data_IF_266552473550
#
_entry.id   IF_266552473550
#
_cell.length_a   1.000
_cell.length_b   1.000
_cell.length_c   1.000
_cell.angle_alpha   90.00
_cell.angle_beta   90.00
_cell.angle_gamma   90.00
#
_symmetry.space_group_name_H-M   'P 1'
#
loop_
_entity.id
_entity.type
_entity.pdbx_description
1 polymer ?
#
# COMPACT_ATOMS: atom_id res chain seq x y z
N UNK A 1 2.90 7.19 -28.39
CA UNK A 1 2.03 8.72 -28.85
C UNK A 1 1.57 8.95 -30.62
N UNK A 2 0.57 9.57 -30.44
CA UNK A 2 0.15 10.57 -31.15
C UNK A 2 0.46 11.73 -31.77
N UNK A 3 1.09 12.17 -32.72
CA UNK A 3 1.56 13.37 -32.70
C UNK A 3 1.00 13.43 -34.53
N UNK A 4 0.76 14.76 -34.59
CA UNK A 4 0.10 15.37 -36.19
C UNK A 4 -0.26 13.54 -37.03
N UNK A 5 -1.20 13.31 -36.39
CA UNK A 5 -1.48 11.82 -37.06
C UNK A 5 -0.97 10.87 -37.39
N UNK A 6 0.17 10.66 -36.62
CA UNK A 6 0.82 9.93 -36.73
C UNK A 6 1.53 9.01 -35.55
N UNK A 7 1.06 7.90 -35.48
CA UNK A 7 1.59 6.81 -34.19
C UNK A 7 2.46 6.07 -33.97
N UNK A 8 3.32 6.73 -33.18
CA UNK A 8 4.61 6.02 -32.32
C UNK A 8 4.32 5.34 -31.31
N UNK A 9 5.12 4.51 -31.18
CA UNK A 9 5.20 3.15 -29.86
C UNK A 9 6.14 3.40 -29.10
N UNK A 10 6.15 3.53 -27.67
CA UNK A 10 7.16 3.39 -26.93
C UNK A 10 8.05 1.83 -26.10
N UNK A 11 9.26 2.67 -26.10
CA UNK A 11 10.19 1.00 -25.61
C UNK A 11 10.80 1.45 -24.16
N UNK A 12 10.47 0.50 -23.15
CA UNK A 12 11.36 0.90 -22.15
C UNK A 12 12.03 -0.43 -21.91
N UNK A 13 13.00 0.31 -20.46
CA UNK A 13 13.27 -0.55 -20.27
C UNK A 13 13.42 -1.23 -18.84
N UNK A 14 13.41 -1.95 -17.69
CA UNK A 14 13.10 -3.00 -17.07
C UNK A 14 13.01 -1.93 -15.13
N UNK A 15 13.30 -0.71 -15.23
CA UNK A 15 13.02 0.49 -14.57
C UNK A 15 11.80 0.83 -14.85
N UNK A 16 11.51 0.80 -16.07
CA UNK A 16 10.17 2.04 -16.81
C UNK A 16 10.34 3.42 -17.70
N UNK A 17 11.94 3.30 -17.58
CA UNK A 17 12.24 4.58 -18.26
C UNK A 17 12.53 4.68 -20.26
N UNK A 18 11.83 4.99 -20.59
CA UNK A 18 11.47 5.27 -22.08
C UNK A 18 12.84 5.49 -22.37
N UNK A 19 13.56 4.51 -23.20
CA UNK A 19 14.94 4.36 -24.11
C UNK A 19 14.77 4.53 -25.19
N UNK A 20 13.21 4.08 -26.33
CA UNK A 20 13.29 4.41 -27.57
C UNK A 20 11.72 4.69 -27.76
N UNK A 21 11.57 5.22 -28.83
CA UNK A 21 9.97 5.70 -30.12
C UNK A 21 10.52 4.50 -31.02
N UNK A 22 9.72 4.28 -31.05
CA UNK A 22 9.59 3.96 -32.97
C UNK A 22 8.03 4.46 -33.73
N UNK A 23 8.37 4.23 -35.13
CA UNK A 23 7.28 4.96 -35.72
C UNK A 23 6.14 3.42 -36.36
N UNK A 24 4.70 3.38 -37.31
CA UNK A 24 4.67 2.21 -37.58
C UNK A 24 5.32 1.57 -38.32
N UNK A 25 6.80 1.82 -38.70
CA UNK A 25 7.34 1.33 -39.99
C UNK A 25 8.00 0.43 -39.30
N UNK A 26 8.30 0.31 -37.64
CA UNK A 26 9.55 0.01 -36.61
C UNK A 26 10.78 1.20 -36.28
N UNK A 27 10.60 2.10 -37.48
CA UNK A 27 12.18 2.88 -37.60
C UNK A 27 12.11 3.62 -36.05
N UNK A 28 13.99 3.30 -35.70
CA UNK A 28 13.95 3.95 -34.62
C UNK A 28 13.78 5.80 -34.41
N UNK A 29 12.76 6.18 -33.92
CA UNK A 29 12.77 8.01 -34.03
C UNK A 29 13.24 8.47 -33.22
N UNK A 30 13.52 8.21 -31.82
CA UNK A 30 13.93 8.76 -30.83
C UNK A 30 15.00 7.67 -29.97
N UNK A 31 15.95 8.19 -29.01
CA UNK A 31 16.32 7.43 -28.33
C UNK A 31 16.81 7.92 -27.33
N UNK A 32 17.20 7.57 -25.71
CA UNK A 32 17.41 8.20 -24.27
C UNK A 32 18.27 7.22 -24.01
N UNK A 33 19.46 7.57 -23.30
CA UNK A 33 19.99 7.25 -22.32
C UNK A 33 19.88 7.93 -21.35
N UNK A 34 19.99 7.06 -19.43
CA UNK A 34 20.12 8.09 -18.01
C UNK A 34 20.66 7.51 -17.95
N UNK A 35 20.81 7.89 -16.65
CA UNK A 35 21.56 7.42 -15.29
C UNK A 35 20.91 7.05 -14.58
N UNK A 36 21.24 6.60 -13.20
CA UNK A 36 20.53 6.20 -12.17
C UNK A 36 19.40 7.38 -11.35
N UNK A 37 19.67 8.24 -11.31
CA UNK A 37 18.77 9.99 -11.00
C UNK A 37 17.62 10.47 -11.99
N UNK A 38 18.03 10.03 -13.21
CA UNK A 38 17.21 10.15 -14.87
C UNK A 38 17.84 11.68 -15.17
N UNK A 39 19.28 11.97 -15.02
CA UNK A 39 19.87 12.83 -16.34
C UNK A 39 20.10 11.83 -17.33
N UNK A 40 19.59 13.01 -18.51
CA UNK A 40 19.64 12.73 -19.80
C UNK A 40 21.36 12.45 -20.50
N UNK A 41 21.76 11.37 -20.61
CA UNK A 41 23.39 10.97 -20.77
C UNK A 41 23.60 11.62 -22.48
N UNK A 42 22.20 10.72 -23.04
CA UNK A 42 22.17 10.58 -24.70
C UNK A 42 20.80 11.06 -24.88
N UNK A 43 20.53 11.85 -26.10
CA UNK A 43 19.25 12.28 -26.44
C UNK A 43 19.40 12.26 -27.97
N UNK A 44 18.81 11.21 -28.83
CA UNK A 44 19.05 11.24 -30.63
C UNK A 44 17.70 10.82 -31.01
N UNK A 45 17.24 11.61 -32.38
CA UNK A 45 16.82 11.21 -33.64
C UNK A 45 15.27 12.12 -33.46
N UNK A 46 14.33 12.22 -34.69
CA UNK A 46 13.83 13.15 -35.10
C UNK A 46 12.66 14.33 -34.08
N UNK A 47 12.00 12.75 -33.19
CA UNK A 47 11.18 12.62 -31.81
C UNK A 47 11.83 12.85 -30.99
N UNK A 48 13.16 12.62 -30.65
CA UNK A 48 13.19 13.05 -29.29
C UNK A 48 13.33 14.31 -28.13
N UNK A 49 13.08 15.65 -28.89
CA UNK A 49 12.70 16.23 -27.88
C UNK A 49 11.68 16.98 -28.26
N UNK A 50 10.51 15.79 -29.06
CA UNK A 50 8.86 16.05 -29.03
C UNK A 50 8.41 15.31 -28.09
N UNK A 51 8.75 14.41 -27.41
CA UNK A 51 8.58 13.31 -26.76
C UNK A 51 8.71 13.96 -25.36
N UNK A 52 7.38 14.20 -24.65
CA UNK A 52 7.76 14.71 -23.05
C UNK A 52 8.22 14.01 -21.96
N UNK A 53 7.31 12.34 -22.20
CA UNK A 53 7.51 11.14 -21.49
C UNK A 53 8.55 10.64 -21.54
N UNK A 54 9.40 10.41 -20.57
CA UNK A 54 10.90 10.13 -20.23
C UNK A 54 11.32 9.41 -19.25
N UNK A 55 12.18 9.45 -18.35
CA UNK A 55 12.46 8.49 -17.03
C UNK A 55 11.26 8.42 -16.63
N UNK A 56 11.12 7.05 -15.70
CA UNK A 56 9.93 6.18 -15.25
C UNK A 56 8.69 6.78 -16.11
N UNK A 57 8.48 7.11 -17.28
CA UNK A 57 7.57 7.59 -17.49
C UNK A 57 7.43 9.08 -17.16
N UNK A 58 7.64 9.74 -16.45
CA UNK A 58 7.36 11.01 -16.23
C UNK A 58 7.39 11.89 -17.43
N UNK A 59 6.45 12.83 -17.00
CA UNK A 59 6.51 14.48 -18.14
C UNK A 59 7.85 15.13 -17.81
N UNK A 60 8.72 15.13 -18.61
CA UNK A 60 9.86 16.29 -18.56
C UNK A 60 9.12 17.63 -19.47
N UNK A 61 9.93 18.48 -18.80
CA UNK A 61 9.67 19.75 -19.45
C UNK A 61 11.15 20.49 -19.39
N UNK A 62 10.71 20.47 -20.92
CA UNK A 62 12.62 20.86 -21.67
C UNK A 62 12.70 22.16 -21.08
N UNK A 63 12.07 23.04 -20.71
CA UNK A 63 12.01 24.50 -20.14
C UNK A 63 13.12 24.95 -19.01
N UNK A 64 12.69 23.45 -18.17
CA UNK A 64 12.85 23.96 -16.58
C UNK A 64 14.30 22.75 -17.08
N UNK A 65 14.13 21.45 -17.38
CA UNK A 65 14.94 20.27 -17.30
C UNK A 65 14.53 19.68 -15.50
N UNK A 66 13.10 20.19 -15.64
CA UNK A 66 12.45 19.24 -14.10
C UNK A 66 11.71 18.05 -14.96
N UNK A 67 11.42 17.03 -14.25
CA UNK A 67 10.56 15.96 -14.25
C UNK A 67 9.03 16.43 -13.68
N UNK A 68 8.07 16.15 -13.72
CA UNK A 68 6.51 16.44 -13.36
C UNK A 68 6.33 15.10 -13.17
N UNK A 69 6.10 14.97 -11.73
CA UNK A 69 5.27 13.44 -11.28
C UNK A 69 3.97 14.02 -10.50
N UNK A 70 3.19 14.78 -11.08
CA UNK A 70 1.61 15.39 -10.77
C UNK A 70 1.76 15.77 -9.65
N UNK A 71 2.23 15.75 -8.04
CA UNK A 71 2.54 16.49 -6.93
C UNK A 71 3.11 17.63 -6.76
N UNK A 72 4.32 17.24 -7.10
CA UNK A 72 5.85 17.77 -7.61
C UNK A 72 6.48 17.81 -8.68
N UNK A 73 7.22 18.40 -8.89
CA UNK A 73 8.61 19.00 -9.91
C UNK A 73 9.96 18.14 -9.16
N UNK A 74 9.99 17.02 -9.97
CA UNK A 74 12.07 16.21 -9.23
C UNK A 74 12.96 17.10 -10.36
N UNK A 75 14.04 17.30 -9.84
CA UNK A 75 15.73 17.70 -10.50
C UNK A 75 16.21 16.65 -10.42
N UNK A 76 16.38 16.26 -11.34
CA UNK A 76 17.67 14.62 -11.51
C UNK A 76 19.00 14.99 -11.43
N UNK A 77 19.31 16.63 -12.19
CA UNK A 77 20.31 16.82 -11.62
C UNK A 77 21.14 16.76 -9.73
N UNK A 78 20.04 17.05 -9.57
CA UNK A 78 20.36 17.17 -7.72
C UNK A 78 19.36 16.12 -7.08
N UNK A 79 18.93 14.91 -7.63
CA UNK A 79 18.07 13.57 -7.02
C UNK A 79 17.42 13.77 -6.47
N UNK A 80 16.42 14.74 -6.48
CA UNK A 80 15.51 15.39 -5.01
C UNK A 80 14.04 16.33 -6.08
N UNK A 81 12.72 16.20 -4.89
CA UNK A 81 12.31 16.83 -5.03
C UNK A 81 12.55 19.04 -5.13
N UNK A 82 11.98 19.50 -5.59
CA UNK A 82 12.60 20.98 -5.62
C UNK A 82 11.36 21.91 -4.51
N UNK A 83 10.37 21.09 -4.29
CA UNK A 83 9.16 21.44 -3.29
C UNK A 83 8.88 20.62 -2.33
N UNK A 84 8.63 20.76 -0.74
CA UNK A 84 8.12 19.99 0.47
C UNK A 84 6.82 18.96 0.20
N UNK A 85 7.06 17.88 0.43
CA UNK A 85 6.18 17.01 0.59
C UNK A 85 5.24 17.55 1.58
N UNK A 86 3.91 17.16 1.33
CA UNK A 86 2.77 17.78 1.72
C UNK A 86 2.51 16.24 2.63
N UNK A 87 3.00 15.55 2.34
CA UNK A 87 3.08 14.20 3.43
C UNK A 87 4.07 14.52 4.08
N UNK A 88 3.94 13.93 5.39
CA UNK A 88 5.02 14.02 6.73
C UNK A 88 5.84 12.95 6.86
N UNK A 89 5.81 12.14 6.27
CA UNK A 89 6.48 10.42 6.62
C UNK A 89 5.50 9.67 7.40
N UNK A 90 6.39 8.39 7.76
CA UNK A 90 6.06 7.50 8.34
C UNK A 90 6.89 7.56 9.83
N UNK A 91 6.47 7.45 10.91
CA UNK A 91 7.54 7.82 12.37
C UNK A 91 8.33 6.38 12.66
N UNK A 92 7.99 5.34 11.55
CA UNK A 92 8.46 4.13 11.82
C UNK A 92 9.79 3.82 10.27
N UNK A 93 9.70 5.33 9.47
CA UNK A 93 10.69 5.10 8.21
C UNK A 93 11.51 6.37 8.13
N UNK A 94 12.60 6.53 9.12
CA UNK A 94 13.43 7.98 8.90
C UNK A 94 13.29 8.57 7.80
N UNK A 95 13.72 7.45 6.85
CA UNK A 95 13.99 8.40 5.20
C UNK A 95 12.89 8.83 4.67
N UNK A 96 11.35 8.83 5.02
CA UNK A 96 10.46 9.33 4.54
C UNK A 96 9.93 10.66 5.42
N UNK A 97 10.54 10.89 6.39
CA UNK A 97 10.52 11.89 6.91
C UNK A 97 10.98 13.35 6.60
N UNK A 98 12.28 13.01 5.58
CA UNK A 98 12.73 14.08 4.26
C UNK A 98 12.25 14.20 3.38
N UNK A 99 10.97 15.53 3.35
CA UNK A 99 10.56 16.00 2.49
C UNK A 99 10.78 16.02 1.05
N UNK A 100 12.05 16.15 0.83
CA UNK A 100 12.74 16.64 -0.12
C UNK A 100 13.14 15.40 -1.51
N UNK A 101 13.28 14.29 -0.26
CA UNK A 101 13.82 12.48 -0.97
C UNK A 101 13.03 11.85 -2.22
N UNK A 102 13.61 11.51 -3.15
CA UNK A 102 13.23 11.19 -3.99
C UNK A 102 13.30 9.36 -3.90
N UNK A 103 12.53 8.82 -3.96
CA UNK A 103 12.42 7.17 -4.42
C UNK A 103 13.26 6.72 -2.81
N UNK A 104 12.87 6.73 -2.00
CA UNK A 104 14.14 7.12 -1.04
C UNK A 104 15.55 6.47 -0.85
N UNK A 105 15.95 7.55 -1.82
CA UNK A 105 17.56 7.60 -2.58
C UNK A 105 18.05 6.31 -2.84
N UNK A 106 17.19 5.49 -3.49
CA UNK A 106 17.41 4.21 -4.06
C UNK A 106 16.55 4.20 -5.76
N UNK A 107 16.78 5.57 -6.60
CA UNK A 107 15.53 4.94 -7.70
C UNK A 107 16.63 4.44 -8.57
N UNK A 108 16.98 3.36 -8.06
CA UNK A 108 17.61 2.15 -9.23
C UNK A 108 16.31 0.52 -8.81
N UNK A 109 15.64 0.98 -7.76
CA UNK A 109 14.88 -0.06 -7.50
C UNK A 109 13.65 0.36 -7.03
N UNK A 110 13.27 1.92 -7.10
CA UNK A 110 12.06 2.27 -6.37
C UNK A 110 11.74 3.66 -7.19
N UNK A 111 10.04 3.72 -7.57
CA UNK A 111 10.16 5.01 -8.64
C UNK A 111 9.04 5.65 -7.65
N UNK A 112 8.54 6.98 -8.14
CA UNK A 112 7.42 7.52 -7.15
C UNK A 112 6.30 7.93 -8.52
N UNK A 113 5.26 7.54 -8.38
CA UNK A 113 4.06 7.55 -9.40
C UNK A 113 3.43 8.78 -9.27
N UNK A 114 3.28 9.22 -8.12
CA UNK A 114 2.18 10.58 -7.66
C UNK A 114 3.04 11.41 -7.28
N UNK A 115 4.64 11.22 -7.24
CA UNK A 115 5.10 12.19 -6.18
C UNK A 115 5.45 12.51 -4.87
N UNK A 116 4.98 11.30 -4.20
CA UNK A 116 4.57 11.06 -2.81
C UNK A 116 5.13 10.04 -2.36
N UNK A 117 5.03 8.72 -3.25
CA UNK A 117 5.39 7.73 -2.15
C UNK A 117 5.98 6.72 -3.09
N UNK A 118 7.75 6.65 -2.72
CA UNK A 118 8.40 5.59 -3.69
C UNK A 118 8.23 3.80 -3.23
N UNK A 119 7.76 3.37 -4.82
CA UNK A 119 6.95 2.05 -4.77
C UNK A 119 8.42 1.37 -5.19
N UNK A 120 8.65 -0.08 -4.40
CA UNK A 120 9.23 -1.31 -4.66
C UNK A 120 8.99 -1.25 -6.49
N UNK A 121 9.93 -1.09 -7.55
CA UNK A 121 9.85 -2.13 -8.58
C UNK A 121 10.22 -3.33 -8.21
N UNK A 122 8.92 -4.06 -8.70
CA UNK A 122 8.68 -5.73 -8.98
C UNK A 122 9.12 -5.52 -10.01
N UNK A 123 10.05 -6.69 -10.49
CA UNK A 123 10.66 -6.53 -11.91
C UNK A 123 9.71 -8.03 -12.63
N UNK A 124 8.41 -7.31 -13.17
CA UNK A 124 7.58 -8.12 -14.30
C UNK A 124 8.44 -8.49 -15.31
N UNK A 125 9.60 -9.64 -15.20
CA UNK A 125 10.00 -10.29 -16.52
C UNK A 125 9.30 -11.81 -16.43
N UNK A 126 8.62 -11.36 -17.52
CA UNK A 126 7.96 -12.32 -18.64
C UNK A 126 6.73 -12.18 -18.59
N UNK A 127 5.72 -11.21 -18.38
CA UNK A 127 4.50 -10.72 -19.01
C UNK A 127 4.19 -10.57 -19.73
N UNK A 128 4.22 -11.26 -21.28
CA UNK A 128 4.08 -10.49 -23.12
C UNK A 128 3.06 -9.81 -22.66
N UNK A 129 3.18 -8.31 -23.50
CA UNK A 129 2.14 -7.48 -23.95
C UNK A 129 1.21 -7.97 -24.88
N UNK A 130 0.35 -9.12 -23.99
CA UNK A 130 -0.77 -9.77 -25.29
C UNK A 130 -1.73 -10.16 -24.67
N UNK A 131 -1.74 -9.58 -22.80
CA UNK A 131 -3.11 -9.93 -22.38
C UNK A 131 -2.84 -8.61 -21.69
N UNK A 132 -3.80 -7.79 -22.43
CA UNK A 132 -4.03 -6.45 -21.96
C UNK A 132 -5.88 -6.34 -21.82
N UNK A 133 -6.38 -7.66 -21.73
CA UNK A 133 -7.53 -7.18 -21.35
C UNK A 133 -8.38 -7.38 -20.45
N UNK A 134 -8.72 -7.02 -19.62
CA UNK A 134 -9.57 -7.19 -18.57
C UNK A 134 -8.13 -7.32 -16.66
N UNK A 135 -7.35 -7.99 -17.19
CA UNK A 135 -6.34 -8.32 -15.82
C UNK A 135 -5.26 -6.68 -15.04
N UNK A 136 -5.03 -5.75 -16.27
CA UNK A 136 -4.36 -4.77 -16.44
C UNK A 136 -5.45 -3.51 -15.19
N UNK A 137 -6.51 -3.82 -16.01
CA UNK A 137 -7.48 -2.63 -15.35
C UNK A 137 -7.65 -2.96 -13.72
N UNK A 138 -7.63 -4.53 -13.59
CA UNK A 138 -7.90 -5.20 -12.06
C UNK A 138 -6.78 -4.49 -11.32
N UNK A 139 -5.25 -4.81 -11.79
CA UNK A 139 -4.30 -4.90 -10.68
C UNK A 139 -4.21 -2.98 -10.67
N UNK A 140 -4.15 -2.40 -11.63
CA UNK A 140 -4.40 -0.82 -10.91
C UNK A 140 -5.44 -0.38 -10.44
N UNK A 141 -6.85 -1.34 -10.67
CA UNK A 141 -7.89 -0.71 -9.56
C UNK A 141 -7.45 -1.56 -8.11
N UNK A 142 -7.30 -2.66 -8.24
CA UNK A 142 -6.12 -3.27 -6.78
C UNK A 142 -5.36 -1.87 -6.07
N UNK A 143 -4.79 -0.89 -7.04
CA UNK A 143 -3.32 -0.66 -6.42
C UNK A 143 -3.98 0.61 -6.37
N UNK A 144 -5.04 1.05 -7.05
CA UNK A 144 -5.50 2.39 -6.68
C UNK A 144 -6.74 2.10 -5.61
N UNK A 145 -7.46 0.96 -4.90
CA UNK A 145 -8.45 0.69 -4.27
C UNK A 145 -7.52 0.56 -2.64
N UNK A 146 -6.25 0.34 -2.87
CA UNK A 146 -5.18 -0.18 -2.28
C UNK A 146 -4.55 1.24 -1.34
N UNK A 147 -4.57 2.01 -2.22
CA UNK A 147 -4.31 3.58 -2.32
C UNK A 147 -5.23 4.33 -1.44
N UNK A 148 -6.10 4.19 -2.12
CA UNK A 148 -7.23 4.97 -1.68
C UNK A 148 -8.19 4.18 -0.49
N UNK A 149 -7.91 2.93 0.04
CA UNK A 149 -7.92 1.80 1.03
C UNK A 149 -7.14 2.56 2.03
N UNK A 150 -5.92 2.83 2.00
CA UNK A 150 -4.77 3.94 2.97
C UNK A 150 -4.64 4.66 2.97
N UNK A 151 -5.47 5.86 2.14
CA UNK A 151 -5.77 7.05 1.80
C UNK A 151 -6.99 7.26 2.77
N UNK A 152 -7.75 6.23 2.55
CA UNK A 152 -8.97 6.69 3.36
C UNK A 152 -9.04 5.91 4.95
N UNK A 153 -8.02 5.13 4.98
CA UNK A 153 -7.28 4.35 6.45
C UNK A 153 -6.47 4.91 6.95
N UNK A 154 -5.62 6.50 6.30
CA UNK A 154 -5.06 7.77 6.70
C UNK A 154 -5.88 8.56 7.16
N UNK A 155 -6.93 8.61 6.85
CA UNK A 155 -7.94 9.59 6.96
C UNK A 155 -8.69 9.56 7.89
N UNK A 156 -9.62 8.09 7.97
CA UNK A 156 -9.79 7.51 9.18
C UNK A 156 -8.75 7.71 10.29
N UNK A 157 -7.54 7.43 10.57
CA UNK A 157 -6.44 7.34 11.31
C UNK A 157 -6.18 9.05 11.47
N UNK A 158 -6.33 10.07 10.94
CA UNK A 158 -6.24 11.65 11.11
C UNK A 158 -6.90 11.93 11.62
N UNK A 159 -9.13 11.77 11.18
CA UNK A 159 -10.32 11.48 11.94
C UNK A 159 -10.03 11.05 13.56
N UNK A 160 -9.49 9.92 13.82
CA UNK A 160 -9.39 8.91 14.69
C UNK A 160 -8.41 8.90 16.12
N UNK A 161 -7.32 10.15 15.65
CA UNK A 161 -6.32 10.56 16.52
C UNK A 161 -6.24 9.98 17.50
N UNK A 162 -5.61 8.75 17.56
CA UNK A 162 -5.16 7.99 18.89
C UNK A 162 -3.94 7.39 18.38
N UNK A 163 -3.02 8.24 19.19
CA UNK A 163 -1.32 7.35 19.77
C UNK A 163 -1.56 6.01 19.96
N UNK A 164 -0.15 5.34 19.09
CA UNK A 164 0.45 4.08 19.21
C UNK A 164 -0.93 2.66 19.76
N UNK A 165 -1.47 2.17 18.90
CA UNK A 165 -2.73 0.94 19.24
C UNK A 165 -2.48 0.37 20.43
N UNK A 166 -3.51 0.06 21.09
CA UNK A 166 -3.25 -0.69 21.82
C UNK A 166 -2.93 -2.43 21.16
N UNK A 167 -1.54 -2.84 21.65
CA UNK A 167 -1.67 -4.34 21.39
C UNK A 167 -2.68 -5.19 22.32
N UNK A 168 -3.06 -5.84 22.07
CA UNK A 168 -3.89 -7.19 23.02
C UNK A 168 -3.65 -8.40 22.01
N UNK A 169 -3.48 -9.32 23.16
CA UNK A 169 -3.44 -10.87 22.50
C UNK A 169 -4.37 -11.92 23.34
N UNK A 170 -4.37 -13.02 22.51
CA UNK A 170 -4.92 -14.03 23.25
C UNK A 170 -4.54 -15.25 23.00
N UNK A 171 -3.94 -16.19 23.42
CA UNK A 171 -3.28 -17.03 23.33
C UNK A 171 -3.90 -18.46 23.36
N UNK A 172 -3.69 -19.24 22.73
CA UNK A 172 -3.78 -20.48 21.43
C UNK A 172 -3.78 -20.55 20.34
N UNK A 173 -4.82 -21.39 19.51
CA UNK A 173 -4.57 -21.68 18.36
C UNK A 173 -4.85 -20.51 16.97
N UNK A 174 -5.56 -19.61 17.56
CA UNK A 174 -6.38 -18.52 16.73
C UNK A 174 -7.30 -19.45 15.80
N UNK A 175 -7.77 -20.64 15.94
CA UNK A 175 -9.30 -21.13 15.37
C UNK A 175 -10.33 -20.58 15.41
N UNK A 176 -11.24 -21.02 15.02
CA UNK A 176 -12.61 -19.95 15.10
C UNK A 176 -12.95 -20.41 16.34
N UNK A 177 -12.90 -21.91 17.20
CA UNK A 177 -13.31 -22.06 18.09
C UNK A 177 -12.87 -21.08 19.41
N UNK A 178 -11.07 -20.98 19.11
CA UNK A 178 -10.08 -20.09 20.09
C UNK A 178 -11.12 -18.79 20.06
N UNK A 179 -11.49 -18.57 18.69
CA UNK A 179 -11.62 -16.62 18.17
C UNK A 179 -13.02 -16.85 18.31
N UNK A 180 -14.31 -17.82 19.42
CA UNK A 180 -15.16 -17.64 19.49
C UNK A 180 -15.35 -17.36 21.17
N UNK A 181 -16.38 -16.96 21.72
CA UNK A 181 -16.84 -17.10 23.47
C UNK A 181 -17.08 -18.33 23.54
N UNK A 182 -17.45 -18.81 25.18
CA UNK A 182 -17.61 -19.97 25.34
C UNK A 182 -19.15 -19.31 26.16
N UNK A 183 -19.66 -20.60 26.20
CA UNK A 183 -21.58 -20.34 27.03
C UNK A 183 -21.28 -19.61 28.80
N UNK A 184 -19.74 -19.43 29.18
CA UNK A 184 -19.47 -18.56 30.10
C UNK A 184 -18.91 -17.31 29.78
N UNK A 185 -18.77 -17.10 28.76
CA UNK A 185 -17.56 -16.19 28.51
C UNK A 185 -18.91 -14.73 27.98
N UNK A 186 -19.99 -14.53 28.81
CA UNK A 186 -21.46 -14.08 28.14
C UNK A 186 -21.36 -12.04 28.28
N UNK A 187 -19.89 -11.77 29.08
CA UNK A 187 -19.24 -10.47 28.52
C UNK A 187 -18.26 -9.96 28.13
N UNK A 188 -17.82 -11.32 27.19
CA UNK A 188 -16.77 -11.07 25.91
C UNK A 188 -15.83 -11.68 26.04
N UNK A 189 -15.21 -12.24 24.78
CA UNK A 189 -14.71 -12.58 24.52
C UNK A 189 -13.11 -12.23 25.45
N UNK A 190 -12.51 -12.94 25.92
CA UNK A 190 -10.82 -12.59 26.92
C UNK A 190 -9.60 -12.39 25.87
N UNK A 191 -9.13 -10.97 26.27
CA UNK A 191 -7.68 -10.94 25.61
C UNK A 191 -6.74 -10.23 26.33
N UNK A 192 -5.82 -10.44 26.59
CA UNK A 192 -4.62 -9.51 27.53
C UNK A 192 -4.28 -8.01 26.85
N UNK A 193 -3.55 -7.22 27.52
CA UNK A 193 -2.22 -6.03 26.67
C UNK A 193 -1.02 -6.64 26.70
N UNK A 194 -0.61 -8.13 27.65
CA UNK A 194 0.40 -8.70 27.94
C UNK A 194 0.83 -9.65 27.02
N UNK A 195 2.04 -9.71 26.04
CA UNK A 195 2.38 -10.44 25.22
C UNK A 195 2.65 -11.88 26.29
N UNK A 196 2.44 -12.84 25.26
CA UNK A 196 2.39 -14.20 25.96
C UNK A 196 4.35 -14.51 25.73
N UNK A 197 4.49 -15.17 27.07
CA UNK A 197 6.04 -15.22 26.22
C UNK A 197 6.44 -16.78 26.02
N UNK A 198 5.27 -17.66 25.97
CA UNK A 198 5.35 -18.92 25.19
C UNK A 198 4.12 -18.92 24.37
N UNK A 199 4.06 -20.45 23.54
CA UNK A 199 3.00 -20.88 23.56
C UNK A 199 2.53 -20.11 21.61
N UNK A 200 1.64 -20.84 21.39
CA UNK A 200 0.57 -20.20 20.11
C UNK A 200 0.08 -18.99 20.33
N UNK A 201 -0.33 -18.00 20.48
CA UNK A 201 -1.05 -17.08 20.49
C UNK A 201 -1.46 -16.20 19.12
N UNK A 202 -2.72 -15.29 18.94
CA UNK A 202 -3.08 -14.31 17.91
C UNK A 202 -2.93 -12.88 19.09
N UNK A 203 -2.33 -11.88 17.77
CA UNK A 203 -2.03 -10.61 18.12
C UNK A 203 -3.39 -9.55 17.13
N UNK A 204 -3.36 -8.85 18.26
CA UNK A 204 -4.49 -7.43 16.97
C UNK A 204 -4.73 -6.30 17.98
N UNK A 205 -5.63 -5.14 17.69
CA UNK A 205 -4.86 -3.75 18.49
C UNK A 205 -6.48 -3.49 18.99
N UNK A 206 -6.67 -2.36 19.94
CA UNK A 206 -8.28 -2.40 20.57
C UNK A 206 -8.72 -1.56 19.23
N UNK A 207 -8.44 -0.89 18.74
CA UNK A 207 -8.74 0.49 17.69
C UNK A 207 -8.63 -0.51 16.41
N UNK A 208 -7.77 -1.79 16.06
CA UNK A 208 -8.72 -2.14 14.78
C UNK A 208 -10.18 -2.92 15.16
N UNK A 209 -9.99 -3.92 16.32
CA UNK A 209 -11.57 -3.79 16.72
C UNK A 209 -12.36 -3.17 16.66
N UNK A 210 -12.24 -1.89 17.37
CA UNK A 210 -13.34 -0.91 17.49
C UNK A 210 -13.89 -0.15 16.21
N UNK A 211 -12.75 -0.47 15.30
CA UNK A 211 -12.56 0.36 14.16
C UNK A 211 -13.69 -0.59 13.09
N UNK A 212 -14.34 -1.15 13.57
CA UNK A 212 -14.99 -2.48 12.70
C UNK A 212 -16.73 -2.20 13.07
N UNK A 213 -17.33 -0.78 13.69
CA UNK A 213 -18.52 -0.59 14.30
C UNK A 213 -19.19 -2.01 14.64
N UNK A 214 -18.48 -3.21 14.62
CA UNK A 214 -19.48 -4.25 14.73
C UNK A 214 -19.11 -5.05 16.21
N UNK A 215 -17.84 -4.84 16.45
CA UNK A 215 -17.30 -5.30 17.76
C UNK A 215 -16.70 -4.03 18.40
N UNK A 216 -16.57 -4.32 20.39
CA UNK A 216 -16.08 -3.55 20.82
C UNK A 216 -15.30 -4.23 21.62
N UNK A 217 -13.46 -3.57 21.94
CA UNK A 217 -12.53 -3.96 23.08
C UNK A 217 -12.16 -2.78 23.89
N UNK A 218 -12.54 -3.73 25.08
CA UNK A 218 -12.64 -2.51 26.28
C UNK A 218 -11.82 -3.15 26.92
N UNK A 219 -10.87 -2.34 27.94
CA UNK A 219 -10.05 -2.80 28.94
C UNK A 219 -10.81 -2.43 30.08
N UNK A 220 -10.90 -3.59 30.69
CA UNK A 220 -11.88 -3.89 31.96
C UNK A 220 -10.56 -4.50 33.43
N UNK A 221 -9.14 -4.43 32.64
CA UNK A 221 -8.91 -4.88 33.73
C UNK A 221 -7.19 -4.39 33.48
N UNK A 222 -6.55 -4.17 34.88
CA UNK A 222 -5.00 -3.87 34.46
C UNK A 222 -4.19 -4.47 33.33
N UNK A 223 -4.27 -5.89 33.07
CA UNK A 223 -4.38 -5.90 31.86
C UNK A 223 -5.50 -7.05 30.58
N UNK A 224 -6.27 -6.69 31.80
CA UNK A 224 -7.81 -7.91 30.74
C UNK A 224 -8.41 -6.96 29.82
N UNK A 225 -8.63 -6.94 28.48
CA UNK A 225 -9.55 -6.99 27.64
C UNK A 225 -10.44 -7.95 27.13
N UNK A 226 -11.90 -7.30 27.49
CA UNK A 226 -13.05 -7.97 26.98
C UNK A 226 -13.54 -7.44 25.39
N UNK A 227 -13.30 -8.85 23.88
CA UNK A 227 -13.61 -8.11 22.93
C UNK A 227 -15.48 -8.75 22.98
N UNK A 228 -16.41 -8.08 22.93
CA UNK A 228 -18.02 -8.07 22.42
C UNK A 228 -18.19 -7.10 21.76
N UNK A 229 -19.65 -8.08 21.07
CA UNK A 229 -20.23 -7.30 20.12
C UNK A 229 -20.70 -5.46 21.02
N UNK A 230 -20.61 -4.63 20.06
CA UNK A 230 -21.40 -3.75 20.17
C UNK A 230 -22.90 -3.95 20.68
N UNK A 231 -23.72 -4.26 20.16
CA UNK A 231 -25.19 -4.67 20.28
C UNK A 231 -24.92 -6.13 21.32
N UNK A 232 -25.15 -5.81 22.78
CA UNK A 232 -24.92 -6.88 23.37
C UNK A 232 -25.67 -8.14 23.41
N UNK A 233 -27.35 -7.94 22.36
CA UNK A 233 -27.87 -8.82 21.80
C UNK A 233 -27.61 -9.67 21.27
N UNK A 234 -26.72 -9.58 20.20
CA UNK A 234 -26.18 -10.12 19.54
C UNK A 234 -24.73 -11.12 19.94
N UNK A 235 -24.41 -11.22 21.36
CA UNK A 235 -23.69 -11.70 22.39
C UNK A 235 -24.12 -13.30 21.95
N UNK A 236 -25.32 -13.94 22.43
CA UNK A 236 -25.59 -15.12 22.68
C UNK A 236 -25.95 -15.90 20.82
N UNK A 237 -26.38 -15.25 20.12
CA UNK A 237 -25.90 -15.91 18.75
C UNK A 237 -24.49 -15.83 18.51
N UNK A 238 -23.56 -15.19 19.10
CA UNK A 238 -21.72 -15.45 18.68
C UNK A 238 -21.55 -16.57 19.56
N UNK A 239 -22.47 -16.91 20.77
CA UNK A 239 -21.88 -17.81 22.05
C UNK A 239 -22.32 -19.17 21.46
N UNK A 240 -23.49 -19.13 20.69
CA UNK A 240 -24.09 -20.75 20.37
C UNK A 240 -23.23 -21.13 18.99
N UNK A 241 -22.69 -20.31 18.37
CA UNK A 241 -21.92 -20.43 17.34
C UNK A 241 -20.82 -21.08 17.08
N UNK A 242 -20.41 -20.96 18.64
CA UNK A 242 -18.92 -21.64 18.92
C UNK A 242 -18.70 -23.30 18.23
N UNK A 243 -19.66 -24.10 18.33
CA UNK A 243 -19.84 -25.77 18.23
C UNK A 243 -18.89 -25.92 16.53
N UNK A 244 -19.96 -24.94 15.87
CA UNK A 244 -19.71 -25.06 13.96
C UNK A 244 -18.59 -24.06 13.60
N UNK A 245 -17.63 -23.22 14.91
CA UNK A 245 -16.62 -21.96 14.28
C UNK A 245 -15.72 -22.24 13.41
N UNK A 246 -15.13 -23.69 13.56
CA UNK A 246 -14.04 -23.85 12.26
C UNK A 246 -14.78 -24.19 11.00
N UNK A 247 -15.75 -24.69 10.71
CA UNK A 247 -16.21 -24.74 9.61
C UNK A 247 -17.44 -23.85 9.04
N UNK A 248 -18.48 -23.25 9.85
CA UNK A 248 -18.92 -22.17 9.70
C UNK A 248 -19.04 -21.31 10.87
N UNK A 249 -17.91 -20.23 10.55
CA UNK A 249 -17.75 -19.52 11.77
C UNK A 249 -18.78 -18.26 11.85
N UNK A 250 -19.33 -17.82 12.94
CA UNK A 250 -20.04 -16.44 12.93
C UNK A 250 -19.29 -15.17 12.71
N UNK A 251 -20.29 -14.17 12.36
CA UNK A 251 -19.36 -13.23 11.41
C UNK A 251 -18.44 -12.50 12.45
N UNK A 252 -18.57 -12.18 13.48
CA UNK A 252 -17.58 -11.78 14.69
C UNK A 252 -16.77 -12.66 14.18
N UNK A 253 -16.40 -13.91 14.77
CA UNK A 253 -15.37 -14.84 14.60
C UNK A 253 -14.67 -14.38 13.55
N UNK A 254 -15.14 -14.39 12.27
CA UNK A 254 -14.35 -14.07 10.93
C UNK A 254 -13.87 -12.86 11.00
N UNK A 255 -14.66 -11.85 11.88
CA UNK A 255 -13.67 -10.65 11.41
C UNK A 255 -12.72 -10.64 12.42
N UNK A 256 -12.40 -11.30 13.71
CA UNK A 256 -11.24 -11.40 14.66
C UNK A 256 -10.19 -12.44 13.89
N UNK A 257 -10.36 -13.41 13.22
CA UNK A 257 -9.79 -13.89 12.47
C UNK A 257 -9.19 -13.07 11.40
N UNK A 258 -9.49 -12.45 10.52
CA UNK A 258 -9.39 -11.30 9.31
C UNK A 258 -8.28 -10.36 9.90
N UNK A 259 -8.65 -9.57 11.11
CA UNK A 259 -8.08 -8.78 12.03
C UNK A 259 -6.78 -9.54 12.78
N UNK A 260 -6.61 -10.55 13.08
CA UNK A 260 -5.29 -11.16 13.98
C UNK A 260 -4.58 -11.83 13.48
N UNK A 261 -3.19 -11.39 13.58
CA UNK A 261 -1.95 -12.23 13.20
C UNK A 261 -1.73 -13.42 14.05
N UNK A 262 -1.28 -14.69 13.57
CA UNK A 262 -1.25 -15.69 14.44
C UNK A 262 0.00 -15.67 14.45
N UNK A 263 0.66 -16.19 15.72
CA UNK A 263 1.88 -16.21 16.17
C UNK A 263 2.31 -17.76 16.42
N UNK A 264 3.05 -18.58 15.84
CA UNK A 264 3.06 -19.94 16.49
C UNK A 264 4.63 -19.98 17.47
#
# INVERSE_FOLDING_TARGET
MTKAGATYYYHVNGHGDVVALTDASGNVVAQYEYDAWGNILSKTGAMATANPYRYAGYYYDEETGLYYLMARYYDANMGRFITRDTFHGFENEPLSINQYVYTKNNPVIYVDINGHFAFLLVPLAGVSISWLTAAAVEATAIVIAYVAANEIVSVLERKFNRKNPTVIYRTGSGNGTNLTPRPKDVSGLSYTTVKPLSGPYTATTIEAINATGKLVAIKDGKTHVSVRPVNMKKMQGWINSRENANTRPHEYTKLLQALSVKVK
#
